data_IF_582557175557
#
_entry.id   IF_582557175557
#
_cell.length_a   1.000
_cell.length_b   1.000
_cell.length_c   1.000
_cell.angle_alpha   90.00
_cell.angle_beta   90.00
_cell.angle_gamma   90.00
#
_symmetry.space_group_name_H-M   'P 1'
#
loop_
_entity.id
_entity.type
_entity.pdbx_description
1 polymer ?
#
# COMPACT_ATOMS: atom_id res chain seq x y z
N UNK A 1 -22.85 6.53 -27.13
CA UNK A 1 -22.27 7.34 -26.46
C UNK A 1 -22.66 6.41 -25.00
N UNK A 2 -23.37 6.19 -24.41
CA UNK A 2 -24.32 5.31 -23.60
C UNK A 2 -23.54 4.01 -23.31
N UNK A 3 -23.16 3.39 -24.15
CA UNK A 3 -22.45 1.69 -24.59
C UNK A 3 -21.26 2.35 -24.31
N UNK A 4 -20.58 3.36 -24.52
CA UNK A 4 -19.11 3.56 -24.58
C UNK A 4 -18.85 4.69 -23.05
N UNK A 5 -19.29 5.06 -22.66
CA UNK A 5 -19.18 5.65 -20.80
C UNK A 5 -19.48 4.39 -20.11
N UNK A 6 -20.59 3.28 -20.39
CA UNK A 6 -20.43 2.18 -19.34
C UNK A 6 -19.42 1.29 -19.62
N UNK A 7 -19.20 1.20 -20.88
CA UNK A 7 -17.84 0.38 -20.97
C UNK A 7 -16.36 1.07 -20.30
N UNK A 8 -16.09 2.23 -20.60
CA UNK A 8 -15.41 2.90 -19.78
C UNK A 8 -15.54 2.91 -17.87
N UNK A 9 -16.38 2.95 -17.64
CA UNK A 9 -16.75 2.73 -15.99
C UNK A 9 -16.33 1.41 -16.02
N UNK A 10 -16.54 0.45 -16.55
CA UNK A 10 -16.39 -1.24 -15.79
C UNK A 10 -14.48 -1.46 -16.47
N UNK A 11 -14.14 -0.46 -16.78
CA UNK A 11 -12.94 -0.55 -17.32
C UNK A 11 -11.93 -0.23 -15.88
N UNK A 12 -12.60 1.18 -15.77
CA UNK A 12 -11.91 1.93 -14.64
C UNK A 12 -12.03 1.52 -13.08
N UNK A 13 -13.08 0.31 -13.11
CA UNK A 13 -13.49 -0.46 -11.70
C UNK A 13 -12.56 -1.60 -11.65
N UNK A 14 -12.36 -1.97 -13.23
CA UNK A 14 -11.67 -3.29 -13.41
C UNK A 14 -10.42 -2.63 -12.75
N UNK A 15 -9.54 -1.94 -13.40
CA UNK A 15 -8.31 -1.49 -13.07
C UNK A 15 -8.02 -0.68 -11.57
N UNK A 16 -8.73 0.21 -10.77
CA UNK A 16 -8.81 -0.31 -9.44
C UNK A 16 -8.93 -1.15 -8.76
N UNK A 17 -9.81 -2.23 -8.72
CA UNK A 17 -9.37 -3.53 -8.17
C UNK A 17 -8.25 -3.72 -8.00
N UNK A 18 -7.81 -4.06 -9.25
CA UNK A 18 -6.41 -4.33 -9.14
C UNK A 18 -5.39 -3.23 -8.96
N UNK A 19 -5.64 -2.25 -8.82
CA UNK A 19 -4.30 -1.43 -8.24
C UNK A 19 -4.67 -1.62 -6.60
N UNK A 20 -5.82 -1.87 -6.00
CA UNK A 20 -6.61 -2.46 -4.34
C UNK A 20 -5.05 -3.41 -4.20
N UNK A 21 -5.24 -4.98 -5.11
CA UNK A 21 -5.11 -6.10 -4.72
C UNK A 21 -3.24 -5.91 -4.91
N UNK A 22 -2.86 -5.23 -6.02
CA UNK A 22 -1.37 -4.51 -5.89
C UNK A 22 -0.47 -3.98 -4.27
N UNK A 23 -1.61 -3.14 -4.13
CA UNK A 23 -1.35 -2.38 -2.78
C UNK A 23 -1.61 -2.92 -1.57
N UNK A 24 -2.56 -3.91 -1.68
CA UNK A 24 -2.21 -5.01 -0.59
C UNK A 24 -1.40 -6.27 -0.34
N UNK A 25 -0.84 -6.62 -2.02
CA UNK A 25 0.52 -7.48 -2.05
C UNK A 25 1.50 -6.88 -1.64
N UNK A 26 1.26 -5.40 -1.92
CA UNK A 26 3.11 -4.71 -1.55
C UNK A 26 2.96 -4.43 0.20
N UNK A 27 1.78 -4.03 0.75
CA UNK A 27 1.50 -3.98 1.93
C UNK A 27 1.82 -5.23 2.69
N UNK A 28 1.03 -6.76 2.80
CA UNK A 28 1.71 -7.57 2.85
C UNK A 28 3.25 -8.26 2.92
N UNK A 29 4.32 -8.05 1.96
CA UNK A 29 5.18 -7.89 1.67
C UNK A 29 6.05 -6.77 2.65
N UNK A 30 5.89 -6.22 2.96
CA UNK A 30 6.31 -5.03 3.90
C UNK A 30 6.29 -5.56 5.20
N UNK A 31 4.78 -5.73 5.55
CA UNK A 31 4.93 -6.30 7.09
C UNK A 31 5.54 -7.54 7.40
N UNK A 32 5.59 -8.01 6.45
CA UNK A 32 6.53 -9.70 6.36
C UNK A 32 8.03 -9.01 6.82
N UNK A 33 8.85 -8.21 6.00
CA UNK A 33 9.99 -7.83 5.87
C UNK A 33 10.49 -6.98 7.20
N UNK A 34 9.02 -6.03 8.13
CA UNK A 34 9.28 -5.14 9.04
C UNK A 34 9.00 -6.43 10.28
N UNK A 35 8.33 -7.88 10.22
CA UNK A 35 8.42 -8.75 11.04
C UNK A 35 10.03 -9.46 11.72
N UNK A 36 10.53 -9.39 10.70
CA UNK A 36 11.75 -9.84 10.83
C UNK A 36 12.87 -9.37 11.48
N UNK A 37 12.24 -7.47 11.86
CA UNK A 37 12.84 -6.22 12.36
C UNK A 37 13.14 -6.33 13.95
N UNK A 38 13.37 -6.08 14.63
CA UNK A 38 13.88 -5.49 16.26
C UNK A 38 12.46 -4.80 16.49
N UNK A 39 11.90 -4.28 17.42
CA UNK A 39 10.60 -3.77 17.64
C UNK A 39 11.71 -2.07 17.57
N UNK A 40 12.85 -2.09 18.40
CA UNK A 40 13.58 -0.86 18.53
C UNK A 40 14.35 -0.63 17.32
N UNK A 41 14.82 -1.13 16.25
CA UNK A 41 15.22 -0.56 15.08
C UNK A 41 14.28 0.63 14.63
N UNK A 42 15.03 1.35 13.67
CA UNK A 42 14.15 2.25 12.64
C UNK A 42 14.66 1.86 11.46
N UNK A 43 13.45 2.08 10.89
CA UNK A 43 13.46 1.63 8.65
C UNK A 43 12.65 2.95 8.41
N UNK A 44 13.13 3.08 7.18
CA UNK A 44 12.54 3.95 6.51
C UNK A 44 11.60 3.94 5.74
N UNK A 45 10.31 4.42 5.62
CA UNK A 45 8.97 4.83 4.89
C UNK A 45 9.23 5.81 4.04
N UNK A 46 8.02 5.50 3.00
CA UNK A 46 7.61 6.94 1.69
C UNK A 46 6.15 7.17 2.34
N UNK A 47 5.49 8.55 3.37
CA UNK A 47 4.26 8.99 3.14
C UNK A 47 4.24 10.14 2.11
N UNK A 48 3.18 10.35 1.38
CA UNK A 48 3.36 10.82 -0.07
C UNK A 48 4.59 10.95 -0.51
N UNK A 49 5.13 12.78 -0.98
CA UNK A 49 6.49 12.11 -1.70
C UNK A 49 7.68 12.43 -0.52
N UNK A 50 7.13 12.29 0.84
CA UNK A 50 8.16 12.69 1.70
C UNK A 50 9.10 10.73 2.23
N UNK A 51 9.92 10.73 2.59
CA UNK A 51 11.02 9.76 2.88
C UNK A 51 10.69 10.20 4.67
N UNK A 52 10.47 9.15 5.99
CA UNK A 52 10.62 9.14 7.33
C UNK A 52 11.36 8.09 7.43
N UNK A 53 11.92 8.02 8.81
CA UNK A 53 12.79 7.38 9.37
C UNK A 53 11.84 7.15 10.48
N UNK A 54 11.71 6.05 11.42
CA UNK A 54 10.74 5.84 12.27
C UNK A 54 10.87 4.44 12.87
N UNK A 55 10.48 4.56 14.37
CA UNK A 55 10.73 3.08 14.51
C UNK A 55 9.74 1.64 13.86
N UNK A 56 10.47 0.51 13.70
CA UNK A 56 9.79 -0.96 13.12
C UNK A 56 8.30 -0.96 13.23
N UNK A 57 7.87 -0.75 14.95
CA UNK A 57 7.07 -0.87 15.73
C UNK A 57 5.45 0.09 14.98
N UNK A 58 6.38 1.46 15.03
CA UNK A 58 5.24 2.66 14.07
C UNK A 58 4.65 2.35 12.73
N UNK A 59 5.86 2.11 11.85
CA UNK A 59 5.68 1.29 10.72
C UNK A 59 4.65 0.13 10.45
N UNK A 60 4.59 -0.71 11.53
CA UNK A 60 3.60 -1.87 11.41
C UNK A 60 2.33 -1.00 11.69
N UNK A 61 2.33 -0.42 12.87
CA UNK A 61 1.11 0.55 13.20
C UNK A 61 0.55 1.25 12.03
N UNK A 62 0.94 1.81 11.09
CA UNK A 62 0.73 2.61 9.74
C UNK A 62 0.29 2.18 8.73
N UNK A 63 1.19 0.79 8.68
CA UNK A 63 0.82 -0.30 7.69
C UNK A 63 -0.55 -1.18 7.74
N UNK A 64 -1.19 -0.95 8.62
CA UNK A 64 -1.86 -1.84 9.17
C UNK A 64 -3.79 -0.92 9.28
N UNK A 65 -3.50 -0.04 8.98
CA UNK A 65 -4.53 1.15 9.21
C UNK A 65 -4.96 1.57 7.10
#
# INVERSE_FOLDING_TARGET
MEIEELGEEILVDRNEVVALDRRRNQTREALRALMKEESHHKTWMTVGSMLVKLPVDKAKELLQR
#
